data_IF_929699973092
#
_entry.id   IF_929699973092
#
_cell.length_a   1.000
_cell.length_b   1.000
_cell.length_c   1.000
_cell.angle_alpha   90.00
_cell.angle_beta   90.00
_cell.angle_gamma   90.00
#
_symmetry.space_group_name_H-M   'P 1'
#
loop_
_entity.id
_entity.type
_entity.pdbx_description
1 polymer ?
#
# COMPACT_ATOMS: atom_id res chain seq x y z
N UNK A 1 3.25 -28.32 21.44
CA UNK A 1 3.42 -28.91 20.18
C UNK A 1 3.27 -27.00 19.27
N UNK A 2 3.92 -26.47 19.42
CA UNK A 2 4.42 -25.02 18.86
C UNK A 2 4.65 -25.34 17.74
N UNK A 3 4.29 -25.72 16.29
CA UNK A 3 4.39 -25.14 14.57
C UNK A 3 4.49 -24.19 14.39
N UNK A 4 5.53 -23.57 14.09
CA UNK A 4 5.69 -22.76 12.86
C UNK A 4 4.68 -21.23 13.10
N UNK A 5 5.29 -20.51 13.51
CA UNK A 5 4.61 -18.88 13.11
C UNK A 5 5.77 -19.01 11.85
N UNK A 6 5.05 -19.09 10.79
CA UNK A 6 5.43 -18.19 9.00
C UNK A 6 5.09 -16.57 9.48
N UNK A 7 5.91 -16.00 10.02
CA UNK A 7 5.94 -14.51 9.86
C UNK A 7 6.14 -14.02 8.64
N UNK A 8 5.31 -14.21 8.06
CA UNK A 8 5.55 -13.37 6.79
C UNK A 8 4.66 -12.06 6.97
N UNK A 9 5.42 -11.20 7.44
CA UNK A 9 4.98 -9.71 7.66
C UNK A 9 3.42 -9.68 6.71
N UNK A 10 2.58 -9.06 7.46
CA UNK A 10 0.92 -8.80 6.98
C UNK A 10 1.39 -8.34 5.84
N UNK A 11 0.90 -8.52 4.88
CA UNK A 11 0.46 -7.74 3.30
C UNK A 11 -0.74 -6.53 3.98
N UNK A 12 -0.89 -5.51 3.40
CA UNK A 12 -1.47 -4.33 3.79
C UNK A 12 -2.69 -4.55 2.71
N UNK A 13 -3.69 -5.46 3.11
CA UNK A 13 -5.00 -6.04 2.09
C UNK A 13 -5.77 -5.03 1.92
N UNK A 14 -5.53 -3.44 2.78
CA UNK A 14 -6.26 -2.32 2.73
C UNK A 14 -5.92 -1.54 1.21
N UNK A 15 -4.70 -1.47 0.91
CA UNK A 15 -3.80 -1.00 -0.41
C UNK A 15 -4.40 -1.80 -1.56
N UNK A 16 -4.48 -3.66 -1.34
CA UNK A 16 -4.76 -3.96 -2.61
C UNK A 16 -6.39 -3.74 -2.83
N UNK A 17 -7.25 -3.28 -1.94
CA UNK A 17 -8.51 -3.04 -2.05
C UNK A 17 -9.26 -4.22 -2.01
N UNK A 18 -8.94 -5.27 -1.04
CA UNK A 18 -9.18 -6.29 -0.80
C UNK A 18 -9.61 -6.36 0.91
N UNK A 19 -9.60 -5.14 1.56
CA UNK A 19 -10.25 -4.95 2.77
C UNK A 19 -10.62 -3.68 2.75
N UNK A 20 -12.16 -3.39 3.32
CA UNK A 20 -12.76 -1.88 3.46
C UNK A 20 -12.03 -1.37 4.94
N UNK A 21 -11.84 -0.36 5.29
CA UNK A 21 -11.68 0.10 6.67
C UNK A 21 -12.40 1.29 6.80
N UNK A 22 -13.55 0.59 7.60
CA UNK A 22 -14.83 1.26 7.61
C UNK A 22 -14.81 2.75 8.12
N UNK A 23 -13.76 2.77 9.10
CA UNK A 23 -13.27 4.61 9.94
C UNK A 23 -12.04 5.02 9.44
N UNK A 24 -11.19 4.92 9.19
CA UNK A 24 -10.13 5.54 8.41
C UNK A 24 -10.22 6.10 6.97
N UNK A 25 -10.37 7.45 7.18
CA UNK A 25 -9.72 8.02 5.93
C UNK A 25 -8.46 8.24 6.13
N UNK A 26 -7.77 7.73 5.71
CA UNK A 26 -6.47 8.17 5.39
C UNK A 26 -6.03 9.57 4.19
N UNK A 27 -5.22 10.58 4.69
CA UNK A 27 -5.08 11.99 4.12
C UNK A 27 -4.37 10.95 2.81
N UNK A 28 -4.27 12.12 1.28
CA UNK A 28 -3.21 11.68 0.22
C UNK A 28 -2.03 11.22 0.88
N UNK A 29 -1.08 12.19 1.88
CA UNK A 29 0.29 11.92 2.14
C UNK A 29 0.20 10.71 2.60
N UNK A 30 -0.96 10.46 3.69
CA UNK A 30 -0.11 8.95 4.51
C UNK A 30 -0.58 7.65 3.23
N UNK A 31 -1.75 7.69 2.73
CA UNK A 31 -1.81 6.77 1.63
C UNK A 31 -0.03 6.88 0.66
N UNK A 32 0.22 8.10 0.22
CA UNK A 32 1.21 7.60 0.01
C UNK A 32 2.49 7.14 0.48
N UNK A 33 2.64 7.74 2.06
CA UNK A 33 3.66 7.00 2.70
C UNK A 33 3.53 5.55 2.99
N UNK A 34 2.62 5.05 3.12
CA UNK A 34 1.80 3.64 3.38
C UNK A 34 1.92 2.82 2.00
N UNK A 35 1.66 3.29 0.85
CA UNK A 35 2.16 2.74 -0.52
C UNK A 35 3.71 2.64 -0.56
N UNK A 36 4.59 3.83 -0.15
CA UNK A 36 5.72 3.27 -0.76
C UNK A 36 6.62 2.46 0.75
N UNK A 37 6.15 2.31 1.53
CA UNK A 37 6.92 1.16 2.77
C UNK A 37 6.55 0.02 2.48
N UNK A 38 4.96 0.04 1.68
CA UNK A 38 4.88 -1.74 1.11
C UNK A 38 5.52 -2.38 -0.32
N UNK A 39 5.92 -0.88 -0.48
CA UNK A 39 6.39 -1.37 -2.11
C UNK A 39 7.73 -1.73 -1.52
N UNK A 40 8.51 -0.89 -0.66
CA UNK A 40 9.69 -0.96 -0.06
C UNK A 40 9.91 -2.57 -0.09
N UNK A 41 9.20 -3.06 0.54
CA UNK A 41 9.10 -4.31 1.24
C UNK A 41 8.96 -6.03 -0.12
N UNK A 42 8.64 -4.95 -1.17
CA UNK A 42 8.73 -5.80 -2.83
C UNK A 42 8.62 -7.10 -2.89
N UNK A 43 9.26 -8.23 -3.47
CA UNK A 43 8.69 -9.29 -3.94
C UNK A 43 8.61 -10.74 -2.68
N UNK A 44 9.45 -10.17 -1.36
CA UNK A 44 9.10 -10.63 -0.56
C UNK A 44 7.89 -10.89 -0.03
N UNK A 45 6.96 -9.99 -0.01
CA UNK A 45 6.08 -10.04 0.39
C UNK A 45 4.57 -9.79 -0.64
N UNK A 46 4.68 -9.18 -1.29
CA UNK A 46 3.95 -9.40 -2.49
C UNK A 46 4.18 -9.89 -3.76
N UNK A 47 3.16 -10.06 -4.91
CA UNK A 47 3.39 -11.16 -6.15
C UNK A 47 3.96 -9.28 -7.00
N UNK A 48 4.68 -9.71 -8.23
CA UNK A 48 4.81 -8.76 -9.31
C UNK A 48 3.81 -7.98 -9.73
N UNK A 49 2.63 -8.64 -9.69
CA UNK A 49 1.16 -7.99 -10.21
C UNK A 49 0.69 -7.20 -9.06
N UNK A 50 0.55 -7.40 -7.56
CA UNK A 50 0.66 -6.56 -6.56
C UNK A 50 1.43 -5.83 -6.58
N UNK A 51 2.51 -5.76 -6.83
CA UNK A 51 3.26 -4.69 -6.51
C UNK A 51 3.09 -3.35 -7.85
N UNK A 52 2.86 -3.77 -9.04
CA UNK A 52 2.24 -3.05 -9.93
C UNK A 52 1.25 -2.70 -9.81
N UNK A 53 0.35 -3.04 -9.04
CA UNK A 53 -1.02 -2.43 -8.71
C UNK A 53 -0.75 -1.25 -7.69
N UNK A 54 0.07 -1.54 -6.61
CA UNK A 54 0.32 -0.60 -5.83
C UNK A 54 1.73 0.72 -6.25
N UNK A 55 2.22 0.62 -7.11
CA UNK A 55 3.21 1.32 -7.64
C UNK A 55 2.33 2.38 -8.46
N UNK A 56 0.87 1.41 -9.31
CA UNK A 56 -0.03 2.59 -10.32
C UNK A 56 -0.85 3.35 -8.70
N UNK A 57 -0.91 2.73 -8.20
CA UNK A 57 -2.02 3.56 -7.15
C UNK A 57 -1.00 4.29 -6.77
N UNK A 58 0.44 4.70 -6.58
CA UNK A 58 1.16 5.71 -5.61
C UNK A 58 1.64 6.76 -6.88
N UNK A 59 1.49 6.28 -7.81
CA UNK A 59 1.38 7.11 -9.42
C UNK A 59 0.20 8.05 -9.29
N UNK A 60 -0.74 7.69 -9.05
CA UNK A 60 -1.78 8.26 -9.19
C UNK A 60 -2.09 9.26 -8.17
N UNK A 61 -1.53 8.85 -6.81
CA UNK A 61 -2.08 9.85 -5.61
C UNK A 61 -0.77 10.61 -5.57
N UNK A 62 0.45 10.39 -5.89
CA UNK A 62 1.04 11.33 -6.53
C UNK A 62 0.53 12.76 -7.08
N UNK A 63 -0.14 12.45 -8.38
CA UNK A 63 -0.67 12.97 -9.64
C UNK A 63 -1.65 13.93 -8.71
N UNK A 64 -3.21 13.54 -8.30
CA UNK A 64 -3.80 14.22 -7.35
C UNK A 64 -2.74 15.15 -6.66
N UNK A 65 -1.83 14.67 -5.49
CA UNK A 65 -1.07 15.37 -4.91
C UNK A 65 -0.80 17.12 -5.37
N UNK A 66 -0.01 16.57 -6.19
CA UNK A 66 0.82 17.41 -6.93
C UNK A 66 -0.42 18.56 -8.04
N UNK A 67 -1.08 18.14 -8.18
CA UNK A 67 -2.55 18.94 -8.84
C UNK A 67 -2.93 19.86 -7.56
N UNK A 68 -3.20 19.12 -6.44
CA UNK A 68 -3.79 20.26 -5.51
C UNK A 68 -3.06 21.29 -4.98
N UNK A 69 -1.31 21.15 -4.98
CA UNK A 69 -0.42 22.19 -4.69
C UNK A 69 -0.23 23.21 -5.71
N UNK A 70 -0.28 22.54 -6.88
CA UNK A 70 -0.86 23.57 -7.99
C UNK A 70 -1.59 25.12 -7.62
N UNK A 71 -0.91 25.87 -8.15
CA UNK A 71 -1.67 27.36 -7.61
C UNK A 71 -2.70 27.84 -8.67
#
# INVERSE_FOLDING_TARGET
MLKDGDETAPRNMRLLGREESPNRQSSIQEMIGDLQEEIARGEAVYTVDELRLLERKLAEYEQILRRLLEP
#
